data_IF_624370016974
#
_entry.id   IF_624370016974
#
_cell.length_a   1.000
_cell.length_b   1.000
_cell.length_c   1.000
_cell.angle_alpha   90.00
_cell.angle_beta   90.00
_cell.angle_gamma   90.00
#
_symmetry.space_group_name_H-M   'P 1'
#
loop_
_entity.id
_entity.type
_entity.pdbx_description
1 polymer ?
#
# COMPACT_ATOMS: atom_id res chain seq x y z
N UNK A 1 -33.14 -29.73 32.52
CA UNK A 1 -33.77 -30.14 30.88
C UNK A 1 -34.18 -28.93 30.26
N UNK A 2 -33.85 -27.47 30.96
CA UNK A 2 -33.80 -26.53 30.08
C UNK A 2 -32.64 -25.96 29.88
N UNK A 3 -31.56 -26.44 30.20
CA UNK A 3 -30.05 -26.25 29.69
C UNK A 3 -29.20 -27.15 29.81
N UNK A 4 -29.96 -28.69 29.69
CA UNK A 4 -29.09 -29.57 29.80
C UNK A 4 -29.08 -30.03 28.32
N UNK A 5 -27.94 -30.15 27.73
CA UNK A 5 -27.73 -30.47 26.19
C UNK A 5 -27.91 -32.02 26.12
N UNK A 6 -27.62 -33.04 26.68
CA UNK A 6 -28.35 -34.06 26.69
C UNK A 6 -29.61 -34.86 27.21
N UNK A 7 -30.10 -33.93 27.69
CA UNK A 7 -32.00 -33.83 27.91
C UNK A 7 -32.77 -32.71 27.43
N UNK A 8 -32.44 -32.00 26.84
CA UNK A 8 -32.77 -30.81 26.34
C UNK A 8 -34.39 -30.52 26.07
N UNK A 9 -35.04 -29.85 26.78
CA UNK A 9 -36.51 -30.12 26.99
C UNK A 9 -37.65 -32.28 27.36
N UNK A 10 -36.57 -32.77 27.13
CA UNK A 10 -37.21 -34.25 27.02
C UNK A 10 -36.36 -34.73 27.42
N UNK A 11 -36.05 -36.28 28.09
CA UNK A 11 -35.08 -37.22 28.53
C UNK A 11 -34.67 -37.38 26.86
N UNK A 12 -33.06 -37.72 27.03
CA UNK A 12 -32.58 -38.34 25.81
C UNK A 12 -32.66 -37.39 24.53
N UNK A 13 -33.53 -36.42 24.81
CA UNK A 13 -33.38 -35.61 23.76
C UNK A 13 -31.84 -34.65 23.37
N UNK A 14 -30.64 -35.09 22.81
CA UNK A 14 -29.49 -34.53 23.10
C UNK A 14 -29.47 -33.74 21.98
N UNK A 15 -28.61 -31.91 21.97
CA UNK A 15 -28.35 -31.52 21.14
C UNK A 15 -27.15 -31.49 20.16
N UNK A 16 -27.21 -31.28 19.22
CA UNK A 16 -26.00 -31.15 18.13
C UNK A 16 -24.41 -30.59 18.57
N UNK A 17 -23.33 -31.13 18.04
CA UNK A 17 -22.09 -30.37 18.75
C UNK A 17 -21.87 -28.83 18.47
N UNK A 18 -22.81 -28.12 18.06
CA UNK A 18 -22.65 -26.69 17.79
C UNK A 18 -23.58 -26.19 18.48
N UNK A 19 -24.62 -26.94 18.94
CA UNK A 19 -26.03 -26.54 19.55
C UNK A 19 -25.99 -26.52 21.29
N UNK A 20 -26.78 -25.58 21.67
CA UNK A 20 -26.85 -24.87 23.61
C UNK A 20 -28.49 -25.56 23.66
N UNK A 21 -28.72 -25.79 25.01
CA UNK A 21 -29.91 -26.01 25.17
C UNK A 21 -30.51 -24.71 25.96
N UNK A 22 -31.16 -24.09 24.97
CA UNK A 22 -31.99 -22.65 25.26
C UNK A 22 -33.50 -22.58 25.40
N UNK A 23 -33.84 -22.59 26.96
CA UNK A 23 -34.92 -22.88 27.21
C UNK A 23 -35.85 -24.29 26.80
N UNK A 24 -35.12 -25.31 26.73
CA UNK A 24 -35.52 -26.62 26.48
C UNK A 24 -36.24 -26.76 24.47
N UNK A 25 -35.04 -26.19 24.35
CA UNK A 25 -35.21 -26.17 22.74
C UNK A 25 -33.35 -26.14 22.37
N UNK A 26 -33.11 -27.49 21.40
CA UNK A 26 -31.92 -27.09 21.09
C UNK A 26 -31.69 -25.67 19.90
N UNK A 27 -30.40 -24.96 20.35
CA UNK A 27 -30.64 -23.96 19.48
C UNK A 27 -28.93 -23.88 19.15
N UNK A 28 -28.81 -23.42 17.65
CA UNK A 28 -27.02 -23.33 16.98
C UNK A 28 -27.38 -21.89 17.64
N UNK A 29 -25.82 -22.16 18.00
CA UNK A 29 -24.92 -20.73 18.78
C UNK A 29 -23.93 -20.34 17.66
N UNK A 30 -23.54 -20.95 16.87
CA UNK A 30 -22.28 -21.01 16.19
C UNK A 30 -23.10 -20.07 14.84
N UNK A 31 -24.21 -19.99 14.63
CA UNK A 31 -24.17 -19.34 13.23
C UNK A 31 -25.87 -18.63 13.47
N UNK A 32 -26.85 -18.94 14.58
CA UNK A 32 -28.14 -17.95 14.87
C UNK A 32 -27.86 -16.92 15.05
N UNK A 33 -28.40 -15.89 14.58
CA UNK A 33 -28.48 -14.37 15.05
C UNK A 33 -29.05 -13.94 16.30
N UNK A 34 -30.06 -14.96 17.10
CA UNK A 34 -30.82 -14.88 18.21
C UNK A 34 -30.03 -15.54 19.30
N UNK A 35 -28.63 -16.37 18.97
CA UNK A 35 -28.31 -17.15 20.12
C UNK A 35 -26.99 -17.05 20.23
N UNK A 36 -25.92 -16.27 19.25
CA UNK A 36 -24.98 -16.17 19.16
C UNK A 36 -23.81 -16.78 20.31
N UNK A 37 -22.87 -17.26 20.39
CA UNK A 37 -21.69 -18.23 21.28
C UNK A 37 -22.40 -18.24 22.50
N UNK A 38 -24.43 -18.02 22.96
CA UNK A 38 -25.01 -18.25 23.72
C UNK A 38 -26.55 -18.15 23.59
N UNK A 39 -26.82 -18.55 24.38
CA UNK A 39 -28.34 -18.47 24.21
C UNK A 39 -28.76 -17.07 24.80
N UNK A 40 -29.91 -16.57 23.81
CA UNK A 40 -30.30 -15.56 24.04
C UNK A 40 -29.52 -14.36 23.85
N UNK A 41 -28.68 -14.29 23.34
CA UNK A 41 -27.00 -13.57 22.70
C UNK A 41 -28.08 -12.84 21.50
N UNK A 42 -28.74 -11.42 20.87
CA UNK A 42 -28.91 -11.20 19.93
C UNK A 42 -27.76 -10.73 19.33
N UNK A 43 -27.54 -10.60 17.78
CA UNK A 43 -26.45 -10.08 17.21
C UNK A 43 -27.60 -8.51 16.30
N UNK A 44 -26.87 -7.30 17.10
CA UNK A 44 -27.32 -6.02 16.62
C UNK A 44 -28.11 -5.65 15.63
N UNK A 45 -28.98 -5.35 14.69
CA UNK A 45 -28.96 -5.18 13.09
C UNK A 45 -27.78 -4.52 12.53
N UNK A 46 -27.35 -5.13 11.35
CA UNK A 46 -26.53 -5.32 10.48
C UNK A 46 -25.16 -6.07 10.86
N UNK A 47 -25.41 -6.63 11.94
CA UNK A 47 -24.61 -7.92 12.54
C UNK A 47 -25.23 -9.00 11.96
N UNK A 48 -24.11 -10.13 11.86
CA UNK A 48 -24.47 -11.45 11.07
C UNK A 48 -23.74 -12.21 12.90
N UNK A 49 -24.49 -13.71 13.39
CA UNK A 49 -23.43 -14.79 13.68
C UNK A 49 -22.38 -15.62 13.29
N UNK A 50 -21.35 -15.32 13.07
CA UNK A 50 -20.17 -15.94 12.50
C UNK A 50 -19.57 -16.72 13.59
N UNK A 51 -19.25 -18.04 14.06
CA UNK A 51 -18.85 -18.87 14.70
C UNK A 51 -19.12 -18.58 16.44
N UNK A 52 -20.06 -18.16 17.06
CA UNK A 52 -20.63 -17.64 17.63
C UNK A 52 -20.61 -16.37 18.07
N UNK A 53 -19.53 -15.63 17.41
CA UNK A 53 -19.57 -13.66 17.63
C UNK A 53 -20.28 -13.17 16.45
N UNK A 54 -21.09 -11.89 17.10
CA UNK A 54 -21.60 -11.04 16.03
C UNK A 54 -20.47 -10.01 15.14
N UNK A 55 -20.78 -10.13 14.21
CA UNK A 55 -19.68 -9.88 13.10
C UNK A 55 -20.73 -9.07 11.95
N UNK A 56 -20.00 -7.48 12.02
CA UNK A 56 -20.61 -6.48 10.51
C UNK A 56 -19.71 -6.90 9.87
N UNK A 57 -20.52 -7.40 8.31
CA UNK A 57 -19.53 -8.41 7.16
C UNK A 57 -19.45 -7.49 6.28
N UNK A 58 -20.07 -5.59 6.49
CA UNK A 58 -19.59 -4.79 5.60
C UNK A 58 -18.73 -4.50 5.78
N UNK A 59 -17.88 -4.49 7.47
CA UNK A 59 -16.87 -3.99 7.66
C UNK A 59 -15.62 -4.61 8.27
N UNK A 60 -15.84 -5.88 8.76
CA UNK A 60 -15.05 -6.75 9.27
C UNK A 60 -14.16 -7.46 8.03
N UNK A 61 -12.70 -7.29 8.68
CA UNK A 61 -11.74 -7.54 7.68
C UNK A 61 -11.42 -9.54 7.55
N UNK A 62 -12.03 -9.88 8.85
CA UNK A 62 -11.72 -11.29 8.40
C UNK A 62 -13.09 -11.87 8.53
N UNK A 63 -14.46 -11.03 8.02
CA UNK A 63 -15.74 -11.87 7.64
C UNK A 63 -15.86 -10.63 6.50
N UNK A 64 -15.77 -10.52 5.48
CA UNK A 64 -15.59 -9.45 4.81
C UNK A 64 -16.81 -9.70 3.83
N UNK A 65 -17.70 -9.64 3.59
CA UNK A 65 -19.02 -10.00 2.96
C UNK A 65 -20.22 -11.30 3.61
N UNK A 66 -19.11 -12.27 4.08
CA UNK A 66 -19.64 -13.77 4.49
C UNK A 66 -18.68 -13.91 6.08
N UNK A 67 -18.92 -14.65 6.69
CA UNK A 67 -17.99 -15.23 7.72
C UNK A 67 -16.91 -16.10 6.96
N UNK A 68 -15.88 -15.74 7.69
CA UNK A 68 -14.40 -16.51 7.24
C UNK A 68 -13.85 -16.09 6.03
N UNK A 69 -14.82 -14.77 5.56
CA UNK A 69 -13.97 -14.31 4.12
C UNK A 69 -13.38 -13.03 4.78
N UNK A 70 -11.65 -13.62 4.70
CA UNK A 70 -10.49 -12.32 5.50
C UNK A 70 -9.58 -12.43 4.18
N UNK A 71 -9.85 -10.25 4.03
CA UNK A 71 -9.65 -9.96 3.26
C UNK A 71 -8.04 -10.19 2.91
N UNK A 72 -6.71 -10.20 2.19
CA UNK A 72 -5.85 -10.15 2.00
C UNK A 72 -4.65 -9.08 2.36
N UNK A 73 -3.83 -9.02 2.99
CA UNK A 73 -2.60 -8.22 3.20
C UNK A 73 -2.77 -7.00 2.77
N UNK A 74 -3.11 -5.70 2.88
CA UNK A 74 -3.50 -4.69 1.87
C UNK A 74 -4.10 -3.81 1.45
N UNK A 75 -5.72 -5.20 2.29
CA UNK A 75 -6.86 -4.79 1.88
C UNK A 75 -7.39 -4.58 3.00
N UNK A 76 -8.90 -3.67 2.80
CA UNK A 76 -9.60 -3.29 4.07
C UNK A 76 -11.10 -4.07 3.22
N UNK A 77 -11.95 -3.84 4.18
CA UNK A 77 -13.41 -4.64 4.18
C UNK A 77 -14.36 -3.51 3.80
N UNK A 78 -14.91 -3.00 2.40
CA UNK A 78 -15.17 -1.78 2.03
C UNK A 78 -16.69 -2.27 1.83
N UNK A 79 -17.69 -2.18 2.49
CA UNK A 79 -18.92 -2.09 2.03
C UNK A 79 -19.11 -3.74 1.32
N UNK A 80 -18.46 -4.62 2.44
CA UNK A 80 -18.84 -6.19 2.49
C UNK A 80 -17.59 -6.96 1.01
N UNK A 81 -16.90 -5.50 0.65
CA UNK A 81 -16.27 -6.47 -0.83
C UNK A 81 -14.61 -6.20 0.20
N UNK A 82 -13.50 -6.80 -0.37
CA UNK A 82 -12.66 -6.76 -0.03
C UNK A 82 -11.80 -6.20 -0.78
N UNK A 83 -11.26 -4.28 -0.27
CA UNK A 83 -10.84 -3.38 -1.49
C UNK A 83 -9.29 -3.16 -1.29
N UNK A 84 -8.44 -3.23 -2.22
CA UNK A 84 -7.09 -2.66 -1.91
C UNK A 84 -7.03 -1.50 -1.70
N UNK A 85 -6.54 -1.06 -0.81
CA UNK A 85 -6.70 0.34 0.15
C UNK A 85 -5.66 1.01 -0.20
N UNK A 86 -4.18 0.00 -0.85
CA UNK A 86 -2.77 0.50 -1.02
C UNK A 86 -2.42 1.05 -2.48
N UNK A 87 -3.51 1.00 -3.07
CA UNK A 87 -3.68 1.32 -4.42
C UNK A 87 -4.62 2.21 -5.24
N UNK A 88 -5.63 1.82 -4.33
CA UNK A 88 -6.97 2.33 -4.97
C UNK A 88 -7.28 3.60 -4.99
N UNK A 89 -7.58 4.46 -5.81
CA UNK A 89 -7.80 5.99 -5.75
C UNK A 89 -8.83 6.12 -4.51
N UNK A 90 -9.79 5.83 -5.09
CA UNK A 90 -11.05 5.67 -4.19
C UNK A 90 -10.97 5.21 -2.76
N UNK A 91 -10.39 4.60 -2.34
CA UNK A 91 -10.42 4.05 -1.05
C UNK A 91 -8.50 3.95 -0.29
N UNK A 92 -8.11 5.20 -0.64
CA UNK A 92 -6.49 5.01 -0.32
C UNK A 92 -6.13 5.48 1.21
N UNK A 93 -5.90 4.11 1.79
CA UNK A 93 -5.16 4.28 2.99
C UNK A 93 -6.84 3.44 3.80
N UNK A 94 -7.82 4.08 3.74
CA UNK A 94 -9.14 3.62 3.88
C UNK A 94 -10.21 3.51 3.30
N UNK A 95 -11.13 2.62 3.75
CA UNK A 95 -12.45 2.68 2.83
C UNK A 95 -13.02 4.41 2.83
N UNK A 96 -13.78 4.41 1.44
CA UNK A 96 -14.14 5.69 1.06
C UNK A 96 -13.31 7.05 0.89
N UNK A 97 -11.88 7.19 1.14
CA UNK A 97 -10.84 8.30 1.46
C UNK A 97 -10.39 8.07 -0.21
N UNK A 98 -11.13 8.86 -0.61
CA UNK A 98 -10.72 9.25 -2.12
C UNK A 98 -9.57 9.90 -2.37
N UNK A 99 -8.62 9.99 -2.96
CA UNK A 99 -7.30 10.93 -3.18
C UNK A 99 -8.25 12.25 -4.20
N UNK A 100 -7.75 13.14 -4.14
CA UNK A 100 -7.84 14.19 -5.11
C UNK A 100 -7.41 14.13 -6.51
N UNK A 101 -8.21 15.20 -7.23
CA UNK A 101 -7.76 15.15 -8.91
C UNK A 101 -6.37 15.25 -9.01
N UNK A 102 -5.92 14.56 -9.85
CA UNK A 102 -4.16 14.67 -10.10
C UNK A 102 -3.36 13.94 -9.17
N UNK A 103 -3.77 13.32 -7.62
CA UNK A 103 -3.11 12.41 -7.02
C UNK A 103 -3.17 10.92 -7.58
N UNK A 104 -2.35 9.88 -6.98
CA UNK A 104 -2.50 8.87 -7.11
C UNK A 104 -2.59 7.89 -5.48
N UNK A 105 -2.99 7.00 -5.45
CA UNK A 105 -2.73 6.00 -4.17
C UNK A 105 -1.73 5.49 -3.92
N UNK A 106 -0.86 5.61 -3.62
CA UNK A 106 0.61 4.94 -3.04
C UNK A 106 0.95 4.63 -1.66
N UNK A 107 0.89 3.51 -1.67
CA UNK A 107 1.06 2.46 -0.15
C UNK A 107 0.33 3.35 0.77
N UNK A 108 -0.91 3.30 0.66
CA UNK A 108 -2.05 3.95 1.47
C UNK A 108 -2.00 5.84 1.62
N UNK A 109 -1.38 6.22 0.38
CA UNK A 109 -1.26 7.53 0.86
C UNK A 109 -1.15 8.55 -0.84
N UNK A 110 -2.22 9.41 -0.82
CA UNK A 110 -2.61 9.84 -1.87
C UNK A 110 -1.09 11.25 -2.30
N UNK A 111 -0.28 10.83 -3.54
CA UNK A 111 0.89 11.26 -4.08
C UNK A 111 0.36 11.77 -5.16
N UNK A 112 1.15 13.14 -5.53
CA UNK A 112 1.20 13.60 -6.49
C UNK A 112 2.33 13.37 -7.54
N UNK A 113 2.23 12.34 -8.49
CA UNK A 113 3.09 11.71 -9.06
C UNK A 113 3.58 12.75 -10.09
N UNK A 114 3.40 13.91 -10.65
CA UNK A 114 4.29 14.88 -11.04
C UNK A 114 4.99 15.45 -11.16
N UNK A 115 5.18 15.31 -9.34
CA UNK A 115 6.08 16.13 -8.67
C UNK A 115 6.92 16.15 -7.57
N UNK A 116 6.39 14.32 -6.87
CA UNK A 116 7.35 14.00 -5.87
C UNK A 116 8.35 12.79 -6.23
N UNK A 117 9.64 13.29 -5.35
CA UNK A 117 10.77 12.37 -6.26
C UNK A 117 11.03 11.02 -5.59
N UNK A 118 10.13 10.62 -4.95
CA UNK A 118 10.33 9.32 -4.33
C UNK A 118 9.02 8.36 -5.47
N UNK A 119 8.81 8.93 -6.11
CA UNK A 119 7.27 8.78 -6.79
C UNK A 119 7.35 9.25 -7.96
N UNK A 120 8.23 9.25 -8.89
CA UNK A 120 7.63 10.41 -10.05
C UNK A 120 7.54 9.75 -11.58
N UNK A 121 6.19 10.01 -11.64
CA UNK A 121 5.79 8.93 -12.89
C UNK A 121 4.51 7.83 -12.02
N UNK A 122 5.55 7.41 -11.37
CA UNK A 122 4.64 6.05 -10.94
C UNK A 122 5.05 6.16 -9.22
N UNK A 123 4.16 5.00 -8.92
CA UNK A 123 4.71 5.02 -7.17
C UNK A 123 6.04 4.08 -7.16
N UNK A 124 6.83 4.76 -6.13
CA UNK A 124 8.29 3.91 -5.83
C UNK A 124 9.06 4.21 -6.76
N UNK A 125 8.96 5.33 -8.05
CA UNK A 125 9.71 5.48 -8.88
C UNK A 125 10.53 6.79 -8.18
N UNK A 126 11.86 5.83 -7.28
CA UNK A 126 12.66 7.27 -7.22
C UNK A 126 13.59 7.92 -8.35
N UNK A 127 13.47 9.33 -8.44
CA UNK A 127 14.69 10.30 -8.65
C UNK A 127 15.82 9.76 -8.40
N UNK A 128 17.01 10.00 -8.67
CA UNK A 128 18.82 10.16 -8.88
C UNK A 128 18.43 11.58 -8.02
N UNK A 129 19.59 10.97 -7.44
CA UNK A 129 20.38 12.54 -6.51
C UNK A 129 20.23 13.76 -7.63
N UNK A 130 20.41 14.67 -7.19
CA UNK A 130 19.98 16.30 -7.96
C UNK A 130 18.83 16.23 -8.54
N UNK A 131 18.12 15.05 -9.48
CA UNK A 131 16.95 15.29 -9.98
C UNK A 131 15.77 15.32 -9.18
N UNK A 132 15.20 16.24 -10.06
CA UNK A 132 13.63 16.89 -9.95
C UNK A 132 12.44 15.85 -10.34
N UNK A 133 11.60 15.93 -9.45
CA UNK A 133 10.39 15.19 -10.63
C UNK A 133 9.46 16.09 -11.55
N UNK A 134 9.32 16.29 -12.69
CA UNK A 134 9.02 17.03 -13.30
C UNK A 134 7.77 16.80 -14.29
N UNK A 135 6.77 16.88 -14.20
CA UNK A 135 5.88 16.50 -15.17
C UNK A 135 5.64 14.87 -14.84
N UNK A 136 6.15 14.09 -14.14
CA UNK A 136 5.94 12.39 -13.85
C UNK A 136 7.25 12.13 -14.34
N UNK A 137 8.68 12.80 -14.82
CA UNK A 137 9.51 12.82 -15.50
C UNK A 137 10.90 12.80 -14.57
N UNK A 138 11.55 12.51 -13.99
CA UNK A 138 13.03 12.61 -13.37
C UNK A 138 13.68 13.71 -14.21
N UNK A 139 14.12 14.50 -13.95
CA UNK A 139 15.63 15.52 -14.70
C UNK A 139 15.90 16.65 -14.15
N UNK A 140 17.37 16.56 -14.34
CA UNK A 140 18.20 17.00 -14.02
C UNK A 140 18.15 18.52 -14.05
N UNK A 141 18.41 19.41 -13.27
CA UNK A 141 18.38 20.94 -12.89
C UNK A 141 19.08 21.67 -14.49
N UNK A 142 18.45 22.69 -14.52
CA UNK A 142 19.29 23.29 -15.58
C UNK A 142 20.95 23.18 -15.99
N UNK A 143 20.96 23.34 -17.24
CA UNK A 143 22.58 23.39 -17.26
C UNK A 143 23.53 21.75 -17.14
N UNK A 144 22.79 21.00 -16.49
CA UNK A 144 23.30 19.69 -16.13
C UNK A 144 22.60 18.58 -17.32
N UNK A 145 23.03 17.46 -17.06
CA UNK A 145 22.72 16.32 -17.81
C UNK A 145 22.80 14.85 -17.22
N UNK A 146 21.96 14.00 -17.37
CA UNK A 146 22.01 13.06 -16.47
C UNK A 146 23.00 11.73 -17.67
N UNK A 147 24.15 11.35 -16.74
CA UNK A 147 24.73 10.44 -16.99
C UNK A 147 24.98 9.51 -16.12
N UNK A 148 24.05 8.29 -16.66
CA UNK A 148 23.84 6.91 -15.90
C UNK A 148 23.30 7.06 -14.14
N UNK A 149 22.18 7.67 -14.42
CA UNK A 149 21.54 8.06 -13.11
C UNK A 149 22.61 9.49 -12.11
N UNK A 150 23.29 10.01 -12.63
CA UNK A 150 24.25 11.43 -12.23
C UNK A 150 23.69 12.16 -12.77
N UNK A 151 23.41 13.81 -12.27
CA UNK A 151 23.57 14.79 -13.29
C UNK A 151 24.85 15.78 -13.19
N UNK A 152 25.43 15.86 -14.13
CA UNK A 152 26.33 16.42 -14.53
C UNK A 152 26.98 17.62 -15.32
N UNK A 153 28.01 18.65 -14.90
CA UNK A 153 28.11 19.73 -15.52
C UNK A 153 29.03 19.39 -17.12
N UNK A 154 28.57 18.75 -17.86
CA UNK A 154 29.44 18.78 -19.08
C UNK A 154 30.61 19.86 -19.60
N UNK A 155 30.28 21.40 -19.07
CA UNK A 155 31.30 22.60 -19.63
C UNK A 155 32.40 21.94 -18.60
N UNK A 156 32.28 21.85 -17.36
CA UNK A 156 33.09 21.74 -16.25
C UNK A 156 33.66 20.30 -15.79
N UNK A 157 32.87 19.50 -15.80
CA UNK A 157 33.69 18.07 -15.10
C UNK A 157 34.23 17.26 -15.88
N UNK A 158 35.68 16.91 -15.22
CA UNK A 158 36.62 16.05 -16.15
C UNK A 158 36.59 15.40 -16.93
N UNK A 159 35.89 14.58 -16.14
CA UNK A 159 35.47 12.93 -16.20
C UNK A 159 34.29 12.78 -17.44
N UNK A 160 33.66 13.90 -17.86
CA UNK A 160 32.38 14.38 -18.44
C UNK A 160 32.09 15.38 -19.89
N UNK A 161 33.69 15.07 -19.88
CA UNK A 161 33.83 16.93 -20.70
C UNK A 161 32.90 17.08 -22.08
N UNK A 162 32.10 17.54 -22.40
CA UNK A 162 31.41 17.94 -23.42
C UNK A 162 30.01 16.46 -23.92
N UNK A 163 30.39 15.43 -22.62
CA UNK A 163 29.04 14.72 -23.13
C UNK A 163 29.68 13.61 -22.05
N UNK A 164 28.51 12.55 -21.99
CA UNK A 164 28.89 11.62 -20.57
C UNK A 164 29.94 10.77 -21.19
N UNK A 165 30.79 10.53 -20.12
CA UNK A 165 31.80 9.62 -20.01
C UNK A 165 32.93 10.16 -20.66
N UNK A 166 32.95 11.06 -21.53
CA UNK A 166 33.91 11.54 -22.09
C UNK A 166 35.57 12.58 -21.26
N UNK A 167 36.29 11.20 -20.62
CA UNK A 167 37.57 11.87 -19.56
C UNK A 167 38.34 13.00 -20.83
N UNK A 168 38.74 14.14 -20.04
CA UNK A 168 39.99 14.52 -20.38
C UNK A 168 41.33 13.83 -19.90
N UNK A 169 42.47 13.80 -21.04
CA UNK A 169 43.48 13.37 -20.66
C UNK A 169 44.08 13.49 -19.42
N UNK A 170 44.77 13.20 -18.95
CA UNK A 170 46.13 13.64 -17.54
C UNK A 170 46.39 15.07 -17.93
N UNK A 171 46.47 15.70 -16.96
CA UNK A 171 46.84 17.18 -16.92
C UNK A 171 45.90 18.32 -18.16
N UNK A 172 44.51 17.72 -17.87
CA UNK A 172 43.76 18.50 -18.91
C UNK A 172 42.58 18.89 -17.62
N UNK A 173 42.12 19.90 -18.30
CA UNK A 173 40.94 20.04 -17.07
C UNK A 173 39.44 20.38 -18.42
N UNK A 174 38.19 19.75 -18.02
CA UNK A 174 37.23 20.77 -18.64
C UNK A 174 36.53 21.91 -18.25
N UNK A 175 36.97 22.57 -19.43
CA UNK A 175 36.51 24.14 -19.41
C UNK A 175 35.64 24.30 -20.31
N UNK A 176 34.48 25.04 -20.49
CA UNK A 176 33.74 25.17 -21.82
C UNK A 176 33.36 24.02 -22.38
N UNK A 177 33.36 23.15 -22.16
CA UNK A 177 32.81 21.69 -23.00
C UNK A 177 34.05 21.20 -23.70
N UNK A 178 35.46 21.75 -23.22
CA UNK A 178 36.73 21.41 -24.18
C UNK A 178 37.34 20.82 -22.78
N UNK A 179 38.19 20.14 -23.38
CA UNK A 179 39.75 19.79 -22.17
C UNK A 179 40.90 20.95 -22.85
N UNK A 180 40.97 21.64 -22.11
CA UNK A 180 42.13 22.16 -21.50
C UNK A 180 43.35 22.11 -20.76
N UNK A 181 44.24 22.62 -21.22
CA UNK A 181 45.59 22.04 -20.77
C UNK A 181 45.89 22.84 -19.38
N UNK A 182 45.83 22.00 -17.88
CA UNK A 182 45.85 22.71 -16.86
C UNK A 182 47.42 23.56 -16.75
N UNK A 183 47.14 24.85 -16.12
CA UNK A 183 48.83 25.60 -16.36
C UNK A 183 50.22 24.81 -15.73
N UNK A 184 49.69 24.01 -15.21
CA UNK A 184 51.12 22.99 -14.31
C UNK A 184 51.56 22.13 -15.49
N UNK A 185 50.97 21.68 -16.31
CA UNK A 185 51.01 20.71 -17.32
C UNK A 185 51.43 21.58 -18.58
N UNK A 186 50.86 22.14 -18.99
CA UNK A 186 51.49 23.31 -19.93
C UNK A 186 52.68 23.66 -20.17
N UNK A 187 53.26 23.68 -18.76
CA UNK A 187 54.61 24.49 -18.51
C UNK A 187 55.55 23.34 -18.51
N UNK A 188 55.18 21.98 -18.29
CA UNK A 188 56.42 20.86 -18.56
C UNK A 188 57.19 20.70 -19.80
N UNK A 189 55.88 20.98 -20.81
CA UNK A 189 56.35 20.39 -22.73
C UNK A 189 56.46 21.26 -23.14
N UNK A 190 56.72 22.56 -22.71
CA UNK A 190 56.94 23.59 -23.50
C UNK A 190 58.88 24.04 -23.19
#
# INVERSE_FOLDING_TARGET
KSSDVNNCGTCGNACGPDELCCSGTCADVMTSNNNCGSCGTFCSSGQTCCKGNCVNLLTDRMNCGSCRNSCVSGSDCCSGNCTDITKNNDNCGSCGFKCDPGKSCCARTCIDLSSDTQNCGQCGRVCSHLETCVNGNCQCPSGLINCGGVCVNISSDRNHCSGCGNQCPRGYNCKDSQCVCSQAACEYYA
#
